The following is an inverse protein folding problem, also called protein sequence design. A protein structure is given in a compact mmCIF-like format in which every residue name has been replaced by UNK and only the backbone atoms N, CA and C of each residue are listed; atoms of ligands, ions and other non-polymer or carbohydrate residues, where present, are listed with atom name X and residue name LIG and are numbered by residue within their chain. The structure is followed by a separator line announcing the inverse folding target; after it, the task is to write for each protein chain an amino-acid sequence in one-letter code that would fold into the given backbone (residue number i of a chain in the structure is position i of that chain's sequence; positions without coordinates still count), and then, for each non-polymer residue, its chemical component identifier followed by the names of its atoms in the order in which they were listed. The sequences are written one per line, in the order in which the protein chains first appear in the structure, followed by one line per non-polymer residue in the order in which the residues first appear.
data_IF_367700302338
#
_entry.id   IF_367700302338
#
_cell.length_a   1.000
_cell.length_b   1.000
_cell.length_c   1.000
_cell.angle_alpha   90.00
_cell.angle_beta   90.00
_cell.angle_gamma   90.00
#
_symmetry.space_group_name_H-M   'P 1'
#
loop_
_entity.id
_entity.type
_entity.pdbx_description
1 polymer ?
#
# COMPACT_ATOMS: atom_id res chain seq x y z
N UNK A 1 -14.73 -32.48 23.89
CA UNK A 1 -13.67 -31.98 24.35
C UNK A 1 -14.41 -30.79 22.89
N UNK A 2 -14.12 -29.52 22.99
CA UNK A 2 -14.24 -28.11 22.63
C UNK A 2 -13.35 -28.38 21.47
N UNK A 3 -13.36 -28.42 20.11
CA UNK A 3 -12.25 -28.49 19.10
C UNK A 3 -12.47 -27.07 18.96
N UNK A 4 -11.65 -26.21 19.51
CA UNK A 4 -11.13 -24.85 19.28
C UNK A 4 -10.21 -24.37 17.67
N UNK A 5 -11.22 -23.84 16.85
CA UNK A 5 -11.63 -23.74 15.83
C UNK A 5 -10.09 -22.37 15.50
N UNK A 6 -9.74 -22.18 15.26
CA UNK A 6 -8.42 -20.95 14.41
C UNK A 6 -8.61 -20.58 13.55
N UNK A 7 -8.69 -19.51 12.85
CA UNK A 7 -9.18 -18.98 11.93
C UNK A 7 -7.62 -17.64 11.48
N UNK A 8 -7.32 -17.68 10.17
CA UNK A 8 -6.39 -16.57 9.75
C UNK A 8 -7.22 -15.18 10.43
N UNK A 9 -6.19 -14.05 11.04
CA UNK A 9 -6.51 -12.88 11.31
C UNK A 9 -6.97 -12.88 12.72
N UNK A 10 -7.35 -14.37 13.47
CA UNK A 10 -7.33 -14.26 15.34
C UNK A 10 -6.44 -14.32 15.65
N UNK A 11 -6.18 -13.14 17.04
CA UNK A 11 -5.86 -12.77 18.00
C UNK A 11 -5.33 -13.61 18.66
N UNK A 12 -4.39 -14.11 19.44
CA UNK A 12 -4.21 -15.50 20.22
C UNK A 12 -2.98 -14.94 21.32
N UNK A 13 -2.89 -16.15 22.56
CA UNK A 13 -1.74 -16.33 23.42
C UNK A 13 -1.53 -17.78 22.97
N UNK A 14 -0.22 -17.54 22.56
CA UNK A 14 0.99 -18.57 22.67
C UNK A 14 1.94 -18.42 23.21
N UNK A 15 2.62 -19.61 23.77
CA UNK A 15 3.89 -20.33 24.33
C UNK A 15 5.00 -19.88 23.59
N UNK A 16 5.90 -19.29 24.01
CA UNK A 16 7.08 -19.16 23.37
C UNK A 16 7.81 -19.32 24.77
N UNK A 17 9.05 -20.29 24.37
CA UNK A 17 9.55 -21.73 25.28
C UNK A 17 10.46 -21.14 26.45
N UNK A 18 10.81 -19.90 26.57
CA UNK A 18 11.45 -19.30 27.60
C UNK A 18 10.81 -17.93 28.27
N UNK A 19 9.94 -16.92 27.20
CA UNK A 19 9.04 -15.92 27.78
C UNK A 19 8.00 -15.66 27.96
N UNK A 20 7.57 -17.11 28.42
CA UNK A 20 5.81 -17.07 28.90
C UNK A 20 5.06 -17.08 27.41
N UNK A 21 3.92 -16.62 28.33
CA UNK A 21 2.43 -16.31 27.00
C UNK A 21 2.92 -14.90 26.32
N UNK A 22 2.63 -14.80 25.35
CA UNK A 22 2.94 -14.13 23.88
C UNK A 22 1.63 -13.82 23.44
N UNK A 23 1.03 -12.53 23.04
CA UNK A 23 0.26 -11.92 22.22
C UNK A 23 0.84 -12.34 20.95
N UNK A 24 0.06 -13.05 20.14
CA UNK A 24 -0.02 -12.68 18.32
C UNK A 24 -0.75 -12.79 17.69
N UNK A 25 -1.14 -12.67 16.32
CA UNK A 25 -1.98 -12.34 15.47
C UNK A 25 -2.03 -13.50 14.20
N UNK A 26 -2.67 -14.65 13.82
CA UNK A 26 -2.33 -15.60 12.54
C UNK A 26 -2.63 -14.91 11.62
N UNK A 27 -1.10 -14.83 10.44
CA UNK A 27 -1.39 -14.40 9.70
C UNK A 27 -2.03 -15.18 8.30
N UNK A 28 -1.10 -16.54 8.80
CA UNK A 28 -1.26 -17.76 7.67
C UNK A 28 -1.19 -19.07 8.61
N UNK A 29 -2.20 -20.34 8.41
CA UNK A 29 -1.74 -21.42 8.89
C UNK A 29 -1.06 -22.40 7.36
N UNK A 30 -0.16 -22.94 7.46
CA UNK A 30 0.77 -23.39 5.91
C UNK A 30 1.32 -25.33 6.74
N UNK A 31 1.46 -25.45 5.71
CA UNK A 31 1.90 -26.79 5.54
C UNK A 31 3.22 -26.98 5.56
N UNK A 32 4.58 -26.81 6.58
CA UNK A 32 6.03 -27.25 6.50
C UNK A 32 5.94 -28.77 6.28
N UNK A 33 6.68 -29.47 5.97
CA UNK A 33 7.09 -30.86 5.81
C UNK A 33 5.64 -31.71 6.71
N UNK A 34 4.86 -31.63 6.04
CA UNK A 34 3.45 -32.06 6.53
C UNK A 34 3.22 -32.00 7.35
N UNK A 35 3.90 -30.54 8.07
CA UNK A 35 2.96 -30.51 9.70
C UNK A 35 2.24 -29.28 9.85
N UNK A 36 1.08 -29.52 10.02
CA UNK A 36 0.76 -27.68 9.91
C UNK A 36 1.34 -26.82 10.80
N UNK A 37 1.73 -25.30 10.55
CA UNK A 37 2.35 -24.48 11.25
C UNK A 37 1.49 -23.13 11.17
N UNK A 38 1.21 -22.39 12.15
CA UNK A 38 0.99 -20.87 11.97
C UNK A 38 1.91 -19.91 11.88
N UNK A 39 1.76 -18.98 11.23
CA UNK A 39 2.44 -17.76 10.90
C UNK A 39 1.92 -17.11 11.70
N UNK A 40 2.63 -16.34 12.54
CA UNK A 40 2.29 -15.20 13.98
C UNK A 40 2.47 -13.86 13.64
N UNK A 41 1.94 -12.99 12.94
CA UNK A 41 2.62 -11.35 13.76
C UNK A 41 2.40 -11.13 15.19
N UNK A 42 3.87 -10.90 15.62
CA UNK A 42 3.89 -10.59 17.11
C UNK A 42 3.06 -9.45 17.51
N UNK A 43 2.50 -9.32 19.00
CA UNK A 43 1.83 -8.38 19.54
C UNK A 43 2.41 -8.07 20.66
N UNK A 44 2.77 -6.86 21.02
CA UNK A 44 4.00 -6.40 22.24
C UNK A 44 3.01 -6.08 23.27
N UNK A 45 3.65 -6.60 24.64
CA UNK A 45 2.80 -5.97 25.64
C UNK A 45 3.70 -4.21 26.06
N UNK A 46 3.32 -4.06 27.27
CA UNK A 46 3.96 -2.35 27.23
C UNK A 46 5.27 -2.82 27.78
N UNK A 47 5.97 -4.27 28.70
CA UNK A 47 7.37 -4.31 28.97
C UNK A 47 8.23 -4.76 27.77
N UNK A 48 7.56 -4.96 26.84
CA UNK A 48 7.97 -5.35 25.39
C UNK A 48 8.56 -4.15 24.79
N UNK A 49 7.91 -3.05 24.55
CA UNK A 49 8.68 -2.23 24.40
C UNK A 49 9.80 -1.67 24.63
N UNK A 50 10.45 -0.94 23.61
CA UNK A 50 11.80 -0.27 23.66
C UNK A 50 11.74 0.79 24.80
N UNK A 51 12.83 0.80 25.82
CA UNK A 51 12.64 1.91 27.28
C UNK A 51 12.76 3.69 27.09
N UNK A 52 13.19 3.48 25.74
CA UNK A 52 12.97 5.15 25.59
C UNK A 52 11.54 5.21 24.98
N UNK A 53 10.63 4.16 24.94
CA UNK A 53 9.16 4.36 24.65
C UNK A 53 8.19 3.88 25.84
N UNK A 54 8.90 3.37 26.93
CA UNK A 54 8.16 3.17 27.88
C UNK A 54 8.36 4.39 29.12
N UNK A 55 8.96 5.36 28.68
CA UNK A 55 9.14 6.67 29.77
C UNK A 55 8.51 7.75 28.87
N UNK A 56 6.96 8.29 29.91
CA UNK A 56 6.15 9.17 29.37
C UNK A 56 7.07 10.53 29.30
N UNK A 57 7.75 10.91 29.04
CA UNK A 57 8.57 12.05 28.75
C UNK A 57 8.17 12.45 27.44
N UNK A 58 7.07 13.36 27.08
CA UNK A 58 7.28 14.64 25.94
C UNK A 58 5.45 14.52 25.36
N UNK A 59 5.11 13.16 25.70
CA UNK A 59 3.34 14.03 25.31
C UNK A 59 2.55 12.69 26.31
N UNK A 60 1.65 13.86 26.53
CA UNK A 60 0.49 13.80 27.87
C UNK A 60 -0.66 12.74 27.34
N UNK A 61 0.03 11.42 27.43
CA UNK A 61 -1.20 10.13 27.69
C UNK A 61 -0.71 9.02 28.62
N UNK A 62 -1.57 9.06 29.22
CA UNK A 62 -1.74 7.67 29.97
C UNK A 62 -2.00 6.39 29.54
N UNK A 63 -1.20 5.47 29.47
CA UNK A 63 -1.03 4.60 28.36
C UNK A 63 -1.95 3.41 29.34
N UNK A 64 -2.75 2.68 28.94
CA UNK A 64 -3.73 1.53 29.97
C UNK A 64 -3.15 0.04 29.87
N UNK A 65 -3.23 -0.84 30.90
CA UNK A 65 -2.82 -1.73 30.85
C UNK A 65 -3.29 -2.69 30.28
N UNK A 66 -4.43 -2.34 29.12
CA UNK A 66 -5.60 -2.98 28.16
C UNK A 66 -5.07 -2.92 27.29
N UNK A 67 -3.48 -1.84 26.77
CA UNK A 67 -3.24 -1.62 25.75
C UNK A 67 -1.97 -2.32 25.14
N UNK A 68 -1.90 -3.09 23.75
CA UNK A 68 -1.09 -3.54 22.94
C UNK A 68 -0.53 -2.83 22.03
N UNK A 69 0.42 -3.21 21.57
CA UNK A 69 0.89 -3.14 20.39
C UNK A 69 1.70 -3.76 19.15
N UNK A 70 1.19 -4.03 18.09
CA UNK A 70 1.61 -4.50 16.74
C UNK A 70 3.35 -4.20 16.69
N UNK A 71 4.03 -5.11 16.12
CA UNK A 71 5.10 -5.30 15.79
C UNK A 71 5.00 -4.93 13.94
N UNK A 72 5.44 -4.12 13.59
CA UNK A 72 5.30 -3.54 12.36
C UNK A 72 5.85 -4.98 11.06
N UNK A 73 5.02 -5.56 10.13
CA UNK A 73 4.92 -6.73 9.38
C UNK A 73 6.81 -6.81 8.33
N UNK A 74 6.65 -5.72 8.01
CA UNK A 74 8.21 -5.14 7.76
C UNK A 74 9.39 -5.82 8.27
N UNK A 75 9.05 -5.77 9.37
CA UNK A 75 10.35 -6.06 10.10
C UNK A 75 10.56 -7.61 10.88
N UNK A 76 12.23 -7.97 10.78
CA UNK A 76 12.33 -9.04 10.01
C UNK A 76 12.21 -10.12 11.49
N UNK A 77 11.96 -9.67 12.68
CA UNK A 77 11.40 -10.29 13.66
C UNK A 77 9.71 -9.86 14.07
N UNK A 78 9.00 -9.38 13.02
CA UNK A 78 7.85 -9.35 13.66
C UNK A 78 6.39 -10.74 13.45
N UNK A 79 7.44 -11.43 12.25
CA UNK A 79 6.80 -13.15 12.15
C UNK A 79 7.41 -14.20 12.30
N UNK A 80 6.91 -15.02 13.26
CA UNK A 80 7.12 -16.02 13.48
C UNK A 80 6.59 -17.31 13.50
N UNK A 81 7.08 -18.05 13.04
CA UNK A 81 6.21 -19.36 12.75
C UNK A 81 6.29 -20.14 14.22
N UNK A 82 4.89 -20.72 14.59
CA UNK A 82 4.56 -21.68 15.67
C UNK A 82 4.75 -23.06 15.32
N UNK A 83 4.77 -24.00 15.86
CA UNK A 83 3.66 -25.06 15.96
C UNK A 83 1.97 -24.79 16.56
N UNK A 84 0.89 -25.20 15.85
CA UNK A 84 -0.50 -24.77 16.51
C UNK A 84 -0.91 -25.48 17.88
N UNK A 85 0.25 -26.32 18.40
CA UNK A 85 -0.17 -26.78 19.78
C UNK A 85 0.44 -25.69 20.76
N UNK A 86 1.23 -24.59 20.08
CA UNK A 86 1.85 -23.70 21.08
C UNK A 86 0.89 -22.89 21.19
N UNK A 87 -0.02 -22.79 20.47
CA UNK A 87 -0.95 -21.69 21.20
C UNK A 87 -2.22 -22.18 21.70
N UNK A 88 -2.28 -21.30 22.71
CA UNK A 88 -3.31 -21.64 23.94
C UNK A 88 -4.51 -21.50 24.20
N UNK A 89 -5.12 -20.13 23.52
CA UNK A 89 -6.85 -19.52 23.70
C UNK A 89 -6.29 -18.32 22.58
N UNK A 90 -7.57 -18.50 22.30
CA UNK A 90 -7.74 -16.86 21.29
C UNK A 90 -8.30 -15.83 22.68
N UNK A 91 -7.24 -14.33 22.08
CA UNK A 91 -7.31 -13.41 22.57
C UNK A 91 -8.33 -12.48 21.86
N UNK A 92 -9.46 -11.84 22.60
CA UNK A 92 -10.43 -10.86 21.74
C UNK A 92 -9.93 -9.44 22.17
N UNK A 93 -8.85 -9.46 21.45
CA UNK A 93 -8.23 -8.07 21.50
C UNK A 93 -8.87 -7.35 19.73
N UNK A 94 -9.15 -5.85 20.02
CA UNK A 94 -9.83 -5.21 19.69
C UNK A 94 -8.83 -4.18 18.59
N UNK A 95 -8.60 -3.85 17.14
CA UNK A 95 -7.81 -2.88 16.72
C UNK A 95 -8.50 -1.46 16.60
N UNK A 96 -7.94 -0.79 17.56
CA UNK A 96 -9.16 0.99 17.14
C UNK A 96 -8.29 1.58 15.52
N UNK A 97 -9.11 1.21 14.24
CA UNK A 97 -8.65 2.47 13.33
C UNK A 97 -9.19 3.44 13.79
N UNK A 98 -10.26 3.58 13.91
CA UNK A 98 -10.92 5.10 14.52
C UNK A 98 -10.62 5.35 15.83
N UNK A 99 -11.49 6.66 16.44
CA UNK A 99 -11.03 6.81 17.77
C UNK A 99 -12.69 6.80 18.55
N UNK A 100 -13.67 5.78 17.76
CA UNK A 100 -14.88 5.59 18.36
C UNK A 100 -15.67 4.65 19.26
N UNK A 101 -15.93 5.42 20.26
CA UNK A 101 -16.64 4.24 21.35
C UNK A 101 -16.08 3.46 21.86
N UNK A 102 -15.18 3.53 22.76
CA UNK A 102 -14.42 2.10 23.02
C UNK A 102 -15.10 1.76 24.49
N UNK A 103 -15.26 0.10 24.34
CA UNK A 103 -15.83 -0.69 26.08
C UNK A 103 -14.59 -0.25 26.70
N UNK A 104 -14.60 0.30 28.02
CA UNK A 104 -12.96 0.34 28.73
C UNK A 104 -12.64 -1.24 29.13
N UNK A 105 -13.38 -1.74 29.11
CA UNK A 105 -12.85 -3.47 29.42
C UNK A 105 -11.99 -4.14 28.50
N UNK A 106 -12.35 -3.89 27.21
CA UNK A 106 -11.20 -5.12 26.30
C UNK A 106 -10.39 -4.40 26.27
N UNK A 107 -9.29 -5.75 25.68
CA UNK A 107 -7.90 -5.18 25.55
C UNK A 107 -7.95 -5.30 23.93
N UNK A 108 -6.63 -3.64 23.87
CA UNK A 108 -7.30 -3.02 22.35
C UNK A 108 -5.67 -2.84 21.68
N UNK A 109 -5.48 -2.88 20.58
CA UNK A 109 -4.56 -1.90 19.62
C UNK A 109 -4.53 -0.66 18.85
N UNK A 110 -3.59 0.26 19.12
CA UNK A 110 -4.36 1.79 18.58
C UNK A 110 -2.88 1.82 18.04
N UNK A 111 -1.61 1.35 18.07
CA UNK A 111 -0.14 1.68 17.48
C UNK A 111 0.37 0.69 17.07
N UNK A 112 1.32 0.53 16.04
CA UNK A 112 2.41 -0.42 15.31
C UNK A 112 4.14 0.45 15.93
N UNK A 113 4.58 -0.97 16.53
CA UNK A 113 6.32 -0.32 16.75
C UNK A 113 6.69 -0.77 15.28
N UNK A 114 7.71 0.03 14.94
CA UNK A 114 8.13 -0.24 14.24
C UNK A 114 9.82 0.51 14.38
N UNK A 115 10.56 0.55 13.41
CA UNK A 115 12.36 0.53 13.21
C UNK A 115 12.22 2.02 12.32
N UNK A 116 12.80 2.68 12.17
CA UNK A 116 13.41 3.76 11.55
C UNK A 116 14.57 5.15 11.65
N UNK A 117 15.32 4.67 10.64
CA UNK A 117 17.14 5.22 10.30
C UNK A 117 17.33 4.58 12.08
N UNK A 118 17.20 3.42 12.50
CA UNK A 118 17.92 2.57 13.95
C UNK A 118 17.17 3.30 15.02
N UNK A 119 16.29 3.95 14.97
CA UNK A 119 15.31 4.36 15.86
C UNK A 119 14.00 3.75 16.17
N UNK A 120 13.70 3.32 17.44
CA UNK A 120 12.45 2.73 17.66
C UNK A 120 11.23 4.05 17.70
N UNK A 121 10.21 3.78 16.81
CA UNK A 121 8.84 4.94 17.04
C UNK A 121 7.58 4.00 16.93
N UNK A 122 6.59 4.99 16.91
CA UNK A 122 5.08 4.57 17.17
C UNK A 122 4.87 5.03 16.10
N UNK A 123 3.70 4.60 14.90
CA UNK A 123 2.64 4.86 14.30
C UNK A 123 1.14 4.70 15.03
N UNK A 124 0.14 5.13 14.62
CA UNK A 124 -0.91 4.87 14.24
C UNK A 124 -1.49 3.74 13.42
N UNK A 125 -2.22 2.79 13.92
CA UNK A 125 -2.75 1.58 13.29
C UNK A 125 -3.89 1.72 11.69
N UNK A 126 -3.94 3.17 12.07
CA UNK A 126 -4.29 3.46 10.88
C UNK A 126 -4.16 3.69 9.17
N UNK A 127 -2.66 3.12 9.89
CA UNK A 127 -1.36 3.24 8.80
C UNK A 127 -0.77 1.80 8.07
N UNK A 128 -1.73 0.67 9.30
CA UNK A 128 -1.54 -0.64 9.26
C UNK A 128 -2.12 -0.87 7.61
N UNK A 129 -1.45 -2.06 6.97
CA UNK A 129 -2.71 -2.95 6.29
C UNK A 129 -3.30 -3.15 7.01
N UNK A 130 -4.47 -3.54 6.76
CA UNK A 130 -5.34 -4.55 7.32
C UNK A 130 -5.33 -5.87 6.46
N UNK A 131 -5.73 -7.17 7.65
CA UNK A 131 -5.21 -8.17 7.47
C UNK A 131 -6.56 -8.56 6.65
N UNK A 132 -7.16 -9.38 5.80
CA UNK A 132 -8.05 -10.27 4.84
C UNK A 132 -9.21 -10.44 5.79
N UNK A 133 -9.12 -10.82 7.11
CA UNK A 133 -10.34 -11.29 7.92
C UNK A 133 -11.09 -9.72 8.44
N UNK A 134 -10.58 -9.06 8.43
CA UNK A 134 -10.37 -7.22 8.83
C UNK A 134 -12.37 -6.62 7.93
N UNK A 135 -11.53 -6.79 6.51
CA UNK A 135 -12.41 -6.53 5.88
C UNK A 135 -13.26 -7.58 5.05
N UNK A 136 -13.07 -8.61 4.70
CA UNK A 136 -13.88 -9.41 4.68
C UNK A 136 -13.96 -10.87 5.55
N UNK A 137 -15.12 -10.85 5.50
CA UNK A 137 -15.30 -12.46 5.95
C UNK A 137 -15.19 -13.47 5.62
N UNK A 138 -14.76 -13.74 5.54
CA UNK A 138 -14.77 -15.48 4.73
C UNK A 138 -16.50 -15.70 4.95
N UNK A 139 -17.42 -15.69 4.50
CA UNK A 139 -18.52 -16.12 4.14
C UNK A 139 -18.13 -17.71 3.21
N UNK A 140 -18.22 -18.97 3.98
CA UNK A 140 -18.35 -20.58 3.24
C UNK A 140 -19.86 -20.28 2.70
N UNK A 141 -19.90 -20.15 1.56
CA UNK A 141 -21.35 -20.52 0.79
C UNK A 141 -21.46 -21.95 1.08
N UNK A 142 -22.74 -22.24 2.03
CA UNK A 142 -23.43 -23.72 2.11
C UNK A 142 -23.59 -24.39 0.81
N UNK A 143 -22.97 -25.10 0.15
CA UNK A 143 -23.29 -25.48 -1.03
C UNK A 143 -22.69 -27.07 -1.71
N UNK A 144 -23.73 -27.33 -2.30
CA UNK A 144 -23.14 -29.02 -2.18
C UNK A 144 -22.61 -28.70 -3.78
N UNK A 145 -22.37 -28.16 -4.75
CA UNK A 145 -21.90 -27.15 -5.86
C UNK A 145 -20.15 -27.09 -6.04
N UNK A 146 -19.25 -27.97 -6.52
CA UNK A 146 -18.06 -27.18 -6.60
C UNK A 146 -17.75 -25.97 -6.61
N UNK A 147 -16.81 -25.55 -5.96
CA UNK A 147 -16.56 -23.72 -6.00
C UNK A 147 -15.54 -23.77 -6.43
N UNK A 148 -15.54 -22.68 -7.40
CA UNK A 148 -14.29 -22.07 -7.70
C UNK A 148 -14.19 -21.08 -7.70
N UNK A 149 -12.80 -20.15 -6.85
CA UNK A 149 -12.83 -18.98 -6.47
C UNK A 149 -11.63 -18.60 -7.57
N UNK A 150 -12.31 -16.77 -7.97
CA UNK A 150 -11.26 -16.49 -9.02
C UNK A 150 -10.48 -15.08 -7.83
N UNK A 151 -9.49 -14.99 -8.52
CA UNK A 151 -8.67 -13.89 -7.99
C UNK A 151 -8.65 -12.51 -9.58
N UNK A 152 -9.05 -11.76 -9.35
CA UNK A 152 -8.81 -10.77 -10.68
C UNK A 152 -8.17 -9.73 -10.06
N UNK A 153 -6.78 -9.57 -11.60
CA UNK A 153 -6.31 -8.41 -11.03
C UNK A 153 -6.53 -7.10 -12.09
N UNK A 154 -6.83 -6.22 -11.69
CA UNK A 154 -6.88 -5.32 -13.08
C UNK A 154 -5.42 -4.39 -13.41
N UNK A 155 -5.66 -3.51 -14.46
CA UNK A 155 -4.22 -2.84 -15.07
C UNK A 155 -5.19 -1.85 -15.17
N UNK A 156 -4.72 -0.47 -15.09
CA UNK A 156 -4.84 0.42 -15.46
C UNK A 156 -3.77 1.44 -16.12
N UNK A 157 -3.51 1.67 -17.59
CA UNK A 157 -2.18 2.76 -17.98
C UNK A 157 -2.72 3.18 -18.83
N UNK A 158 -2.72 4.51 -18.97
CA UNK A 158 -2.61 5.73 -19.69
C UNK A 158 -1.48 5.92 -20.87
N UNK A 159 -1.97 5.60 -21.96
CA UNK A 159 -0.74 5.29 -23.37
C UNK A 159 -1.43 6.44 -24.55
N UNK A 160 -0.31 7.13 -25.07
CA UNK A 160 -0.71 7.77 -26.81
C UNK A 160 -0.55 6.52 -27.52
N UNK A 161 -2.28 7.20 -28.20
CA UNK A 161 -2.58 6.16 -29.57
C UNK A 161 -2.15 6.62 -30.41
N UNK A 162 -1.24 7.88 -30.76
CA UNK A 162 -0.21 8.26 -32.13
C UNK A 162 0.66 8.64 -30.86
N UNK A 163 2.22 8.52 -31.91
CA UNK A 163 3.45 9.15 -31.90
C UNK A 163 3.00 10.91 -30.95
N UNK A 164 2.31 11.46 -31.63
CA UNK A 164 2.19 13.15 -31.10
C UNK A 164 1.21 13.39 -31.03
N UNK A 165 0.19 12.81 -30.01
CA UNK A 165 -1.08 12.85 -29.28
C UNK A 165 -0.59 13.67 -27.97
N UNK A 166 -1.33 14.60 -28.06
CA UNK A 166 -1.43 15.47 -26.56
C UNK A 166 -2.36 14.81 -25.78
N UNK A 167 -3.22 13.98 -26.06
CA UNK A 167 -4.61 13.31 -25.80
C UNK A 167 -4.02 11.84 -25.19
N UNK A 168 -3.62 11.62 -23.87
CA UNK A 168 -3.50 10.34 -23.51
C UNK A 168 -5.09 9.52 -23.40
N UNK A 169 -4.81 8.02 -24.00
CA UNK A 169 -6.46 7.24 -23.61
C UNK A 169 -5.74 6.16 -22.46
N UNK A 170 -6.70 5.81 -22.13
CA UNK A 170 -6.83 5.05 -20.23
C UNK A 170 -6.83 3.62 -20.96
N UNK A 171 -5.98 2.39 -20.82
CA UNK A 171 -6.64 0.95 -21.23
C UNK A 171 -6.75 0.59 -19.56
N UNK A 172 -7.54 0.02 -19.87
CA UNK A 172 -8.38 -0.94 -18.81
C UNK A 172 -8.28 -2.23 -18.97
N UNK A 173 -7.33 -3.22 -17.92
CA UNK A 173 -7.12 -4.44 -18.35
C UNK A 173 -7.25 -5.60 -16.99
N UNK A 174 -7.54 -6.47 -17.53
CA UNK A 174 -7.72 -7.67 -16.17
C UNK A 174 -7.12 -8.77 -17.08
N UNK A 175 -6.45 -9.92 -15.47
CA UNK A 175 -6.27 -10.93 -15.53
C UNK A 175 -6.61 -11.68 -14.66
N UNK A 176 -6.71 -13.30 -14.60
CA UNK A 176 -6.98 -14.18 -13.42
C UNK A 176 -5.62 -14.47 -13.02
N UNK A 177 -5.83 -13.85 -11.40
CA UNK A 177 -4.47 -13.73 -10.77
C UNK A 177 -3.97 -15.06 -10.38
N UNK A 178 -4.85 -16.50 -10.44
CA UNK A 178 -4.89 -17.86 -9.87
C UNK A 178 -3.83 -18.52 -11.07
N UNK A 179 -3.84 -17.68 -11.97
CA UNK A 179 -2.54 -18.23 -13.07
C UNK A 179 -1.39 -18.24 -12.34
N UNK A 180 -0.39 -19.27 -13.00
CA UNK A 180 1.13 -19.41 -12.52
C UNK A 180 1.87 -18.26 -13.36
N UNK A 181 2.45 -17.48 -12.85
CA UNK A 181 3.36 -16.55 -12.80
C UNK A 181 3.78 -17.02 -14.70
N UNK A 182 4.34 -17.18 -15.04
CA UNK A 182 4.95 -17.98 -16.43
C UNK A 182 3.67 -17.96 -17.67
N UNK A 183 1.95 -18.24 -17.07
CA UNK A 183 1.16 -18.19 -17.92
C UNK A 183 0.80 -16.29 -17.73
N UNK A 184 0.52 -15.75 -16.48
CA UNK A 184 0.66 -14.51 -16.78
C UNK A 184 1.15 -13.56 -17.08
N UNK A 185 2.59 -13.64 -17.31
CA UNK A 185 3.12 -13.06 -18.68
C UNK A 185 2.92 -12.78 -20.33
N UNK A 186 1.79 -14.38 -20.32
CA UNK A 186 1.41 -14.78 -21.56
C UNK A 186 0.22 -13.48 -21.86
N UNK A 187 0.24 -12.59 -22.97
CA UNK A 187 -0.65 -11.56 -23.65
C UNK A 187 -2.16 -12.12 -23.53
N UNK A 188 -2.17 -13.27 -24.13
CA UNK A 188 -3.38 -14.08 -24.33
C UNK A 188 -4.20 -13.98 -23.11
N UNK A 189 -3.66 -14.41 -22.15
CA UNK A 189 -3.83 -13.73 -20.53
C UNK A 189 -4.69 -12.70 -20.18
N UNK A 190 -4.69 -11.77 -21.00
CA UNK A 190 -4.45 -10.26 -20.46
C UNK A 190 -5.99 -10.09 -21.43
N UNK A 191 -6.84 -9.43 -20.66
CA UNK A 191 -8.61 -9.26 -20.96
C UNK A 191 -8.65 -7.83 -20.97
N UNK A 192 -8.77 -7.25 -22.38
CA UNK A 192 -9.30 -5.64 -22.40
C UNK A 192 -10.89 -5.42 -21.84
N UNK A 193 -11.13 -4.75 -20.53
CA UNK A 193 -12.51 -4.44 -20.28
C UNK A 193 -12.93 -3.18 -20.81
N UNK A 194 -11.68 -2.25 -21.55
CA UNK A 194 -11.89 -1.44 -22.56
C UNK A 194 -10.93 -0.18 -22.59
N UNK A 195 -11.72 0.92 -23.12
CA UNK A 195 -10.43 2.50 -23.13
C UNK A 195 -11.67 3.81 -22.36
N UNK A 196 -10.67 4.29 -22.03
CA UNK A 196 -11.08 5.90 -21.29
C UNK A 196 -10.71 6.96 -21.68
N UNK A 197 -11.72 7.07 -22.70
CA UNK A 197 -11.66 8.20 -23.84
C UNK A 197 -10.76 9.39 -22.99
N UNK A 198 -9.97 10.46 -24.00
CA UNK A 198 -9.59 11.67 -23.45
C UNK A 198 -10.75 12.45 -22.80
N UNK A 199 -10.34 13.52 -21.30
CA UNK A 199 -11.58 14.02 -20.54
C UNK A 199 -12.48 12.92 -19.88
N UNK A 200 -12.32 11.97 -20.18
CA UNK A 200 -13.41 10.61 -19.77
C UNK A 200 -13.12 10.48 -17.89
N UNK A 201 -13.84 10.10 -17.16
CA UNK A 201 -13.89 9.90 -15.60
C UNK A 201 -13.80 8.30 -15.82
N UNK A 202 -12.21 7.85 -14.76
CA UNK A 202 -12.43 6.57 -14.37
C UNK A 202 -13.55 6.26 -14.06
N UNK A 203 -14.11 6.63 -13.21
CA UNK A 203 -15.09 6.24 -12.19
C UNK A 203 -16.34 6.24 -12.76
N UNK A 204 -16.76 6.94 -13.70
CA UNK A 204 -17.86 6.35 -14.93
C UNK A 204 -17.67 5.49 -16.02
N UNK A 205 -16.60 5.45 -16.34
CA UNK A 205 -16.29 4.34 -17.16
C UNK A 205 -16.03 2.48 -16.15
N UNK A 206 -15.49 2.90 -15.32
CA UNK A 206 -15.21 0.88 -13.98
C UNK A 206 -16.98 1.12 -13.51
N UNK A 207 -17.95 1.57 -14.07
CA UNK A 207 -19.04 1.44 -12.95
C UNK A 207 -19.47 0.57 -13.35
N UNK A 208 -19.97 -0.18 -14.74
CA UNK A 208 -20.75 -1.22 -15.25
C UNK A 208 -19.92 -2.74 -14.29
N UNK A 209 -18.58 -2.74 -14.38
CA UNK A 209 -17.31 -3.77 -13.75
C UNK A 209 -17.98 -3.96 -12.26
N UNK A 210 -17.36 -2.49 -11.71
CA UNK A 210 -17.63 -2.87 -10.33
C UNK A 210 -19.98 -3.45 -9.85
N UNK A 211 -20.39 -3.36 -10.58
CA UNK A 211 -21.95 -3.81 -10.32
C UNK A 211 -21.67 -5.21 -10.69
N UNK A 212 -20.93 -5.27 -11.46
CA UNK A 212 -20.67 -7.40 -12.31
C UNK A 212 -19.77 -8.25 -11.19
N UNK A 213 -18.57 -7.55 -10.76
CA UNK A 213 -17.89 -7.59 -9.73
C UNK A 213 -18.72 -7.98 -8.59
N UNK A 214 -19.08 -7.33 -7.80
CA UNK A 214 -20.14 -7.09 -6.27
C UNK A 214 -21.08 -8.55 -6.91
N UNK A 215 -21.58 -8.45 -7.82
CA UNK A 215 -22.10 -10.18 -8.45
C UNK A 215 -21.21 -11.68 -8.09
N UNK A 216 -20.17 -11.15 -8.70
CA UNK A 216 -18.90 -12.17 -8.51
C UNK A 216 -18.48 -12.70 -7.15
N UNK A 217 -18.44 -11.42 -6.36
CA UNK A 217 -17.88 -11.88 -4.56
C UNK A 217 -19.47 -11.96 -4.11
N UNK A 218 -20.08 -12.14 -4.06
CA UNK A 218 -21.63 -12.93 -3.70
C UNK A 218 -21.38 -14.41 -4.36
N UNK A 219 -20.80 -14.69 -5.36
CA UNK A 219 -20.86 -16.20 -6.07
C UNK A 219 -22.29 -16.23 -6.73
N UNK A 220 -22.11 -16.07 -8.45
CA UNK A 220 -23.01 -16.80 -9.43
C UNK A 220 -22.46 -18.84 -9.85
N UNK A 221 -23.71 -19.02 -10.04
CA UNK A 221 -23.90 -20.26 -10.68
C UNK A 221 -23.23 -20.05 -11.99
N UNK A 222 -22.21 -20.78 -12.61
CA UNK A 222 -22.03 -20.57 -13.93
C UNK A 222 -22.23 -22.35 -14.54
N UNK A 223 -22.38 -22.64 -15.34
CA UNK A 223 -21.56 -23.84 -15.77
C UNK A 223 -20.29 -24.56 -16.41
N UNK A 224 -19.64 -24.54 -15.89
CA UNK A 224 -18.06 -24.94 -15.70
C UNK A 224 -17.68 -26.20 -16.55
N UNK A 225 -17.07 -26.58 -17.52
CA UNK A 225 -16.87 -27.67 -18.43
C UNK A 225 -18.30 -28.73 -18.18
N UNK A 226 -19.27 -28.21 -18.63
CA UNK A 226 -20.79 -29.01 -18.02
C UNK A 226 -21.02 -29.69 -16.76
N UNK A 227 -20.60 -28.95 -15.96
CA UNK A 227 -20.63 -28.96 -14.13
C UNK A 227 -21.43 -27.84 -13.97
N UNK A 228 -22.70 -27.54 -13.73
CA UNK A 228 -22.92 -26.60 -12.42
C UNK A 228 -22.32 -26.52 -11.34
N UNK A 229 -21.53 -24.90 -11.43
CA UNK A 229 -20.52 -24.79 -10.27
C UNK A 229 -20.62 -23.63 -9.84
N UNK A 230 -21.03 -23.17 -8.32
CA UNK A 230 -20.35 -21.41 -7.71
C UNK A 230 -19.40 -20.83 -8.14
N UNK A 231 -19.22 -20.09 -9.01
CA UNK A 231 -18.08 -19.35 -8.98
C UNK A 231 -17.53 -18.06 -8.57
N UNK A 232 -16.76 -17.82 -7.30
CA UNK A 232 -16.85 -16.47 -6.80
C UNK A 232 -16.11 -16.15 -7.21
N UNK A 233 -15.88 -14.65 -7.63
CA UNK A 233 -14.36 -13.90 -7.75
C UNK A 233 -14.50 -12.21 -7.00
N UNK A 234 -13.36 -11.84 -7.26
CA UNK A 234 -13.12 -10.82 -6.16
C UNK A 234 -12.01 -10.30 -6.97
N UNK A 235 -12.32 -8.65 -6.95
CA UNK A 235 -10.84 -7.56 -7.12
C UNK A 235 -9.94 -7.78 -6.14
N UNK A 236 -8.76 -8.08 -5.97
CA UNK A 236 -7.93 -8.33 -5.42
C UNK A 236 -6.59 -7.27 -5.39
N UNK A 237 -5.80 -7.20 -6.75
CA UNK A 237 -4.98 -6.35 -6.92
C UNK A 237 -4.81 -5.13 -8.16
N UNK A 238 -4.48 -3.95 -8.32
CA UNK A 238 -4.67 -3.11 -8.71
C UNK A 238 -2.92 -2.70 -9.40
N UNK A 239 -2.74 -2.70 -10.53
CA UNK A 239 -1.30 -2.87 -11.26
C UNK A 239 -1.60 -1.57 -11.62
N UNK A 240 -1.27 -0.39 -11.57
CA UNK A 240 -1.07 0.94 -12.69
C UNK A 240 0.46 1.52 -12.67
N UNK A 241 0.51 2.49 -13.31
CA UNK A 241 1.77 3.20 -13.05
C UNK A 241 1.80 4.48 -12.12
N UNK A 242 2.41 5.08 -11.97
CA UNK A 242 2.72 5.70 -10.60
C UNK A 242 1.66 7.16 -10.50
N UNK A 243 1.42 7.74 -11.67
CA UNK A 243 0.65 8.51 -11.47
C UNK A 243 -0.95 8.11 -11.53
N UNK A 244 -1.55 7.14 -12.46
CA UNK A 244 -3.10 6.50 -12.26
C UNK A 244 -2.42 5.84 -11.10
N UNK A 245 -1.98 5.06 -10.34
CA UNK A 245 -1.73 4.44 -8.90
C UNK A 245 -1.77 5.90 -7.98
N UNK A 246 -1.37 6.56 -8.05
CA UNK A 246 -1.70 7.86 -7.01
C UNK A 246 -2.96 7.92 -7.26
N UNK A 247 -3.59 8.72 -8.29
CA UNK A 247 -4.99 8.81 -8.55
C UNK A 247 -6.14 7.44 -8.10
N UNK A 248 -5.82 6.82 -7.71
CA UNK A 248 -6.52 5.63 -7.86
C UNK A 248 -6.41 4.78 -6.56
N UNK A 249 -5.34 5.44 -5.56
CA UNK A 249 -4.90 5.39 -4.16
C UNK A 249 -5.60 6.53 -3.64
N UNK A 250 -6.39 7.64 -3.96
CA UNK A 250 -6.62 9.06 -4.04
C UNK A 250 -5.45 10.06 -3.46
N UNK A 251 -3.90 9.79 -3.82
CA UNK A 251 -2.62 10.54 -3.71
C UNK A 251 -2.77 11.33 -4.29
N UNK A 252 -2.59 13.01 -3.90
CA UNK A 252 -1.56 13.72 -5.03
C UNK A 252 -0.53 13.20 -5.32
N UNK A 253 -0.41 13.47 -7.15
CA UNK A 253 0.70 13.46 -8.09
C UNK A 253 1.56 14.38 -7.43
N UNK A 254 2.52 15.04 -8.24
CA UNK A 254 4.18 15.90 -7.65
C UNK A 254 3.36 16.57 -7.02
N UNK A 255 2.42 17.02 -6.69
CA UNK A 255 2.33 18.33 -5.67
C UNK A 255 2.24 17.77 -4.59
N UNK A 256 2.13 16.75 -4.08
CA UNK A 256 1.68 16.24 -2.20
C UNK A 256 2.88 16.65 -1.62
N UNK A 257 2.72 16.67 -0.47
CA UNK A 257 2.97 16.86 0.59
C UNK A 257 3.74 15.81 1.55
N UNK A 258 3.47 14.65 1.17
CA UNK A 258 3.45 13.26 1.92
C UNK A 258 3.91 12.22 0.53
N UNK A 259 5.19 11.92 0.23
CA UNK A 259 4.64 11.41 -1.24
C UNK A 259 4.71 9.58 -0.75
N UNK A 260 4.67 9.31 0.35
CA UNK A 260 4.41 7.61 0.79
C UNK A 260 3.19 7.57 1.63
N UNK A 261 1.95 7.07 1.25
CA UNK A 261 0.69 6.87 2.08
C UNK A 261 1.17 5.91 3.39
N UNK A 262 2.19 5.06 2.88
CA UNK A 262 2.54 4.45 4.16
C UNK A 262 3.29 4.76 4.97
N UNK A 263 4.79 5.15 4.52
CA UNK A 263 5.43 6.14 5.66
C UNK A 263 5.18 7.68 5.73
N UNK A 264 4.27 8.33 5.33
CA UNK A 264 3.53 9.59 5.66
C UNK A 264 5.08 10.45 5.61
N UNK A 265 6.23 10.35 5.67
CA UNK A 265 7.31 11.15 4.82
C UNK A 265 6.88 12.66 4.09
N UNK A 266 7.12 13.15 5.17
CA UNK A 266 6.86 15.28 4.60
C UNK A 266 8.21 14.98 3.17
N UNK A 267 7.93 15.82 2.56
CA UNK A 267 9.00 16.47 1.29
C UNK A 267 9.77 17.60 1.74
N UNK A 268 9.92 18.27 2.78
CA UNK A 268 10.94 19.00 3.89
C UNK A 268 11.44 18.58 5.11
N UNK A 269 12.23 17.73 5.07
CA UNK A 269 12.94 17.91 5.69
C UNK A 269 13.97 18.98 6.40
N UNK A 270 13.98 19.81 7.33
CA UNK A 270 14.53 20.61 7.79
C UNK A 270 13.92 20.55 8.97
N UNK A 271 14.72 20.92 10.04
CA UNK A 271 14.52 21.05 11.45
C UNK A 271 13.53 21.52 11.73
N UNK A 272 12.17 20.73 12.39
CA UNK A 272 10.94 21.25 12.53
C UNK A 272 11.20 21.93 14.07
N UNK A 273 11.89 22.81 14.14
CA UNK A 273 12.12 23.70 15.68
C UNK A 273 10.37 24.27 15.14
N UNK A 274 9.43 24.41 16.06
CA UNK A 274 7.91 25.09 16.15
C UNK A 274 7.11 25.13 14.84
N UNK A 275 6.56 23.84 14.65
CA UNK A 275 5.35 23.82 14.35
C UNK A 275 4.32 22.68 15.38
N UNK A 276 3.35 23.78 16.26
CA UNK A 276 2.37 23.39 17.43
C UNK A 276 1.76 22.16 16.96
N UNK A 277 1.25 21.48 17.25
CA UNK A 277 0.04 20.29 16.86
C UNK A 277 -0.91 21.38 16.63
N UNK A 278 -1.37 21.80 15.90
CA UNK A 278 -3.06 22.04 15.15
C UNK A 278 -3.40 21.36 14.07
N UNK A 279 -4.38 20.66 14.86
CA UNK A 279 -5.37 19.76 13.89
C UNK A 279 -5.61 20.84 12.54
N UNK A 280 -5.08 20.13 11.77
CA UNK A 280 -5.64 20.28 10.36
C UNK A 280 -5.78 18.64 9.41
N UNK A 281 -6.81 17.84 9.32
CA UNK A 281 -6.81 17.19 8.38
C UNK A 281 -6.95 17.95 6.87
N UNK A 282 -7.02 17.08 6.42
CA UNK A 282 -7.25 18.19 4.69
C UNK A 282 -6.10 18.63 3.66
N UNK A 283 -4.82 18.18 4.05
CA UNK A 283 -3.79 18.35 3.04
C UNK A 283 -3.24 17.11 2.42
N UNK A 284 -3.32 16.01 2.37
CA UNK A 284 -2.82 14.52 2.34
C UNK A 284 -3.56 13.81 1.41
N UNK A 285 -5.26 13.84 1.56
CA UNK A 285 -6.35 13.14 0.91
C UNK A 285 -7.45 14.10 0.56
N UNK A 286 -7.54 14.41 -0.65
CA UNK A 286 -8.61 14.52 -1.46
C UNK A 286 -7.83 14.47 -2.70
N UNK A 287 -8.35 12.83 -3.33
CA UNK A 287 -9.99 13.17 -4.55
C UNK A 287 -11.13 12.17 -4.16
N UNK A 288 -11.92 12.20 -4.78
CA UNK A 288 -13.31 11.57 -4.73
C UNK A 288 -13.10 9.76 -4.96
N UNK A 289 -13.25 9.09 -3.42
CA UNK A 289 -13.18 7.67 -3.26
C UNK A 289 -13.31 6.84 -4.37
N UNK A 290 -11.97 6.07 -4.81
CA UNK A 290 -12.78 5.23 -6.11
C UNK A 290 -13.66 4.24 -6.28
N UNK A 291 -14.42 4.08 -7.09
CA UNK A 291 -15.98 3.17 -7.27
C UNK A 291 -15.09 2.05 -6.82
N UNK A 292 -13.89 1.52 -6.84
CA UNK A 292 -13.26 0.22 -6.38
C UNK A 292 -13.07 -0.06 -5.09
N UNK A 293 -13.24 1.14 -4.35
CA UNK A 293 -13.31 1.29 -2.64
C UNK A 293 -14.99 0.05 -2.52
N UNK A 294 -15.46 0.61 -3.55
CA UNK A 294 -17.00 -0.55 -2.90
C UNK A 294 -16.73 -2.52 -3.18
N UNK A 295 -15.87 -2.75 -3.45
CA UNK A 295 -15.11 -4.14 -3.64
C UNK A 295 -14.73 -4.33 -2.35
N UNK A 296 -14.68 -6.00 -1.96
CA UNK A 296 -13.89 -6.59 -1.02
C UNK A 296 -12.31 -6.55 -1.05
N UNK A 297 -11.89 -5.84 -1.16
CA UNK A 297 -10.38 -5.27 -1.24
C UNK A 297 -9.34 -4.47 -0.35
N UNK A 298 -8.57 -4.55 0.13
CA UNK A 298 -7.35 -3.29 0.87
C UNK A 298 -7.01 -2.76 -0.60
N UNK A 299 -7.66 -1.17 -0.34
CA UNK A 299 -7.19 -0.38 -1.11
C UNK A 299 -5.52 -0.12 -1.05
N UNK A 300 -5.14 -0.08 -0.21
CA UNK A 300 -3.41 -0.17 -0.05
C UNK A 300 -2.41 -1.48 -0.54
N UNK A 301 -3.15 -2.13 -0.59
CA UNK A 301 -2.06 -3.38 -0.77
C UNK A 301 -1.28 -3.09 -2.31
N UNK A 302 -1.22 -2.33 -3.07
CA UNK A 302 -0.43 -1.93 -4.09
C UNK A 302 -0.67 -0.14 -4.99
N UNK A 303 -0.50 0.71 -3.91
CA UNK A 303 -0.54 2.10 -4.28
C UNK A 303 0.58 2.06 -4.64
N UNK A 304 1.61 2.51 -5.96
CA UNK A 304 2.98 2.39 -6.24
C UNK A 304 3.33 3.63 -5.07
N UNK A 305 4.70 2.88 -4.31
CA UNK A 305 5.52 3.93 -3.49
C UNK A 305 6.12 5.27 -4.03
N UNK A 306 5.90 6.28 -4.34
CA UNK A 306 6.44 7.44 -4.96
C UNK A 306 8.05 7.70 -4.43
N UNK A 307 9.08 6.96 -3.95
CA UNK A 307 10.21 7.43 -4.10
C UNK A 307 10.50 8.08 -4.82
N UNK A 308 10.69 8.43 -6.30
CA UNK A 308 10.92 8.94 -7.46
C UNK A 308 10.86 10.03 -7.30
N UNK A 309 9.41 11.03 -6.64
CA UNK A 309 9.12 12.19 -7.04
C UNK A 309 8.98 12.91 -5.34
N UNK A 310 9.38 12.29 -4.46
CA UNK A 310 10.17 12.51 -2.99
C UNK A 310 11.70 12.73 -3.43
N UNK A 311 12.59 12.18 -4.05
CA UNK A 311 13.75 12.57 -4.97
C UNK A 311 13.65 13.89 -5.51
N UNK A 312 12.85 13.28 -6.71
CA UNK A 312 12.93 14.40 -7.66
C UNK A 312 12.45 15.71 -7.32
N UNK A 313 11.69 16.15 -6.39
CA UNK A 313 11.28 17.57 -5.55
C UNK A 313 12.46 18.06 -5.20
N UNK A 314 13.25 16.87 -4.80
CA UNK A 314 14.58 17.57 -3.72
C UNK A 314 15.76 17.85 -4.34
N UNK A 315 16.27 16.82 -5.76
CA UNK A 315 17.23 16.92 -6.60
C UNK A 315 16.38 18.29 -7.43
N UNK A 316 15.20 18.45 -7.82
CA UNK A 316 15.23 20.13 -8.80
C UNK A 316 15.34 20.84 -7.60
N UNK A 317 14.87 20.97 -6.32
CA UNK A 317 15.47 22.22 -5.53
C UNK A 317 17.17 22.67 -5.06
N UNK A 318 17.33 20.96 -4.85
CA UNK A 318 19.12 21.20 -4.98
C UNK A 318 19.86 21.85 -6.97
N UNK A 319 19.34 21.60 -7.53
CA UNK A 319 19.63 22.02 -8.73
C UNK A 319 19.25 23.63 -9.19
N UNK A 320 17.90 24.12 -9.04
CA UNK A 320 17.74 25.16 -8.49
C UNK A 320 18.52 26.26 -7.76
N UNK A 321 18.96 25.37 -6.75
CA UNK A 321 19.99 26.50 -5.87
C UNK A 321 21.49 26.69 -6.07
N UNK A 322 21.60 25.76 -6.72
CA UNK A 322 23.12 25.57 -7.80
C UNK A 322 23.25 26.55 -8.57
N UNK A 323 22.32 26.30 -9.07
CA UNK A 323 21.79 27.38 -10.53
C UNK A 323 21.60 28.62 -10.34
N UNK A 324 21.13 28.97 -9.00
CA UNK A 324 21.39 30.38 -8.21
C UNK A 324 22.41 30.69 -8.03
N UNK A 325 23.02 29.79 -7.28
CA UNK A 325 24.55 30.24 -6.73
C UNK A 325 25.72 30.68 -7.74
N UNK A 326 25.38 30.24 -9.00
CA UNK A 326 26.54 30.09 -10.00
C UNK A 326 26.57 32.26 -10.41
N UNK A 327 27.18 32.80 -10.69
CA UNK A 327 27.17 34.38 -11.10
C UNK A 327 26.80 34.26 -12.84
N UNK A 328 26.07 35.16 -13.34
CA UNK A 328 26.28 35.39 -14.59
C UNK A 328 26.94 35.11 -15.75
N UNK A 329 28.55 34.85 -15.59
CA UNK A 329 29.69 34.42 -16.34
C UNK A 329 29.49 33.10 -16.32
N UNK A 330 29.69 32.56 -15.22
CA UNK A 330 29.13 30.85 -14.91
C UNK A 330 28.54 30.15 -15.68
N UNK A 331 27.05 31.06 -15.47
CA UNK A 331 25.84 30.46 -16.42
C UNK A 331 26.39 30.30 -18.08
N UNK A 332 26.72 31.47 -18.56
CA UNK A 332 26.83 31.20 -19.61
C UNK A 332 28.08 30.31 -20.10
N UNK A 333 28.98 30.10 -19.63
CA UNK A 333 30.26 28.92 -19.61
C UNK A 333 29.04 27.46 -19.41
N UNK A 334 28.58 27.46 -18.57
CA UNK A 334 27.33 26.61 -18.05
C UNK A 334 26.74 26.06 -19.37
N UNK A 335 26.06 27.07 -19.99
CA UNK A 335 25.80 26.90 -20.90
C UNK A 335 26.34 26.51 -22.37
N UNK A 336 27.22 27.34 -23.08
CA UNK A 336 28.15 26.49 -23.53
C UNK A 336 28.33 25.53 -23.25
N UNK A 337 28.90 24.76 -22.61
CA UNK A 337 29.57 22.97 -22.73
C UNK A 337 28.14 22.75 -22.68
N UNK A 338 27.22 22.92 -21.92
CA UNK A 338 25.77 22.38 -22.25
C UNK A 338 25.46 21.91 -23.63
N UNK A 339 25.46 23.27 -24.36
CA UNK A 339 25.20 23.02 -25.92
C UNK A 339 26.05 22.25 -26.71
N UNK A 340 27.29 21.95 -26.50
CA UNK A 340 28.18 21.45 -26.75
C UNK A 340 28.44 19.39 -26.13
N UNK A 341 27.50 19.44 -25.44
CA UNK A 341 28.02 18.11 -24.52
C UNK A 341 27.29 17.01 -25.53
N UNK A 342 28.23 15.62 -25.90
CA UNK A 342 27.54 14.69 -26.67
C UNK A 342 27.21 13.81 -26.12
N UNK A 343 25.79 13.83 -27.09
CA UNK A 343 24.99 12.90 -26.58
C UNK A 343 24.97 11.46 -27.40
N UNK A 344 24.55 10.40 -26.88
CA UNK A 344 24.53 9.29 -27.51
C UNK A 344 23.32 9.43 -28.73
N UNK A 345 23.62 8.97 -29.72
CA UNK A 345 23.14 8.95 -31.06
C UNK A 345 21.35 8.48 -30.95
N UNK A 346 21.24 7.98 -30.14
CA UNK A 346 19.82 7.25 -29.69
C UNK A 346 18.81 8.04 -28.84
N UNK A 347 19.52 9.62 -28.06
CA UNK A 347 19.10 10.23 -27.50
C UNK A 347 18.74 11.58 -27.62
N UNK A 348 17.32 12.29 -27.55
CA UNK A 348 16.96 13.16 -27.95
C UNK A 348 17.77 14.28 -27.18
N UNK A 349 17.86 15.43 -27.61
CA UNK A 349 18.88 16.77 -26.98
C UNK A 349 17.54 17.06 -26.03
N UNK A 350 18.14 17.20 -25.14
CA UNK A 350 18.01 17.45 -23.20
C UNK A 350 17.58 19.48 -23.19
N UNK A 351 16.36 19.98 -23.32
CA UNK A 351 16.07 21.35 -23.35
C UNK A 351 17.04 22.17 -22.23
N UNK A 352 17.14 23.12 -22.24
CA UNK A 352 18.83 24.27 -21.51
C UNK A 352 17.80 24.24 -20.11
N UNK A 353 18.52 23.75 -19.79
CA UNK A 353 18.80 23.41 -17.73
C UNK A 353 18.47 24.51 -17.07
N UNK A 354 18.77 25.58 -17.55
CA UNK A 354 18.32 27.18 -17.13
C UNK A 354 17.21 27.90 -17.23
N UNK A 355 16.82 27.47 -18.75
CA UNK A 355 15.81 28.72 -19.00
C UNK A 355 14.47 27.59 -18.73
N UNK A 356 14.39 26.04 -18.54
CA UNK A 356 13.77 25.53 -18.43
C UNK A 356 13.61 24.35 -17.21
N UNK A 357 14.38 25.03 -16.12
CA UNK A 357 14.12 24.46 -14.64
C UNK A 357 13.17 23.99 -13.93
N UNK A 358 12.28 24.55 -14.57
CA UNK A 358 10.93 24.23 -13.58
C UNK A 358 9.30 22.99 -14.83
N UNK A 359 10.04 23.09 -16.39
CA UNK A 359 9.71 22.00 -17.42
C UNK A 359 9.90 20.55 -16.27
N UNK A 360 8.56 20.15 -17.08
CA UNK A 360 8.26 18.73 -16.88
C UNK A 360 9.37 17.62 -17.25
N UNK A 361 9.63 18.39 -18.57
CA UNK A 361 10.46 17.36 -19.04
C UNK A 361 12.18 17.44 -18.22
N UNK A 362 12.53 18.87 -18.07
CA UNK A 362 13.80 18.63 -17.05
C UNK A 362 13.84 18.10 -15.84
N UNK A 363 12.74 18.12 -15.36
CA UNK A 363 12.08 17.42 -13.89
C UNK A 363 12.97 15.25 -14.27
N UNK A 364 12.43 15.12 -15.75
CA UNK A 364 12.28 13.94 -15.82
C UNK A 364 14.16 13.92 -16.20
N UNK A 365 14.57 14.68 -16.94
CA UNK A 365 15.81 14.61 -16.88
C UNK A 365 16.66 14.69 -15.79
N UNK A 366 16.31 14.82 -14.35
CA UNK A 366 17.10 14.66 -13.46
C UNK A 366 16.86 13.19 -12.87
N UNK A 367 16.48 12.28 -13.61
CA UNK A 367 16.46 11.16 -13.56
C UNK A 367 17.75 10.33 -13.91
N UNK A 368 18.76 10.87 -14.37
CA UNK A 368 20.33 11.21 -14.80
C UNK A 368 21.36 10.98 -13.02
N UNK A 369 20.80 11.50 -12.52
CA UNK A 369 21.34 12.12 -10.98
C UNK A 369 21.33 10.37 -9.85
N UNK A 370 20.52 9.45 -10.25
CA UNK A 370 20.63 8.66 -9.45
C UNK A 370 20.84 7.47 -10.12
#
# INVERSE_FOLDING_TARGET
MEVSIYNCGDFVVYKESIAGNKFGRILSIVDIDGKLKATIQCVLTFNDLPYNLQSNTGNQRERSHSELWLLDQEMNIAIIVIELQCIVKVAPIVILYNEDNFNSSSIFIREILYKYQGHWKLRSVKYSYKHFSEFVALEIPETNLPIYKLYIDLYYDDFGTFRNVYHSLGGVYVQIGNLPFNKKKQLKNHFVIGFVPFGGRFNDFIKPFVDEMKKLEKGIIMDVQRKKSLVIASLWDMTADLPQGNDLAGVKRHSAIRGCCTCNVARNFGPLKGLTYHWFPVIIILPIPSLLDKLKRERHLQSPQDVYYVTAGKVQRFFKITIEALSTKVKLIFLKFWKSFEYPRTWQKLPNPISHLDSFMMSDCLCLAM
#
